data_IF_521284829622
#
_entry.id   IF_521284829622
#
_cell.length_a   1.000
_cell.length_b   1.000
_cell.length_c   1.000
_cell.angle_alpha   90.00
_cell.angle_beta   90.00
_cell.angle_gamma   90.00
#
_symmetry.space_group_name_H-M   'P 1'
#
loop_
_entity.id
_entity.type
_entity.pdbx_description
1 polymer ?
#
# COMPACT_ATOMS: atom_id res chain seq x y z
N UNK A 1 -37.71 14.46 8.48
CA UNK A 1 -36.94 15.19 9.41
C UNK A 1 -36.67 15.39 10.74
N UNK A 2 -35.69 15.11 10.74
CA UNK A 2 -34.82 14.89 12.28
C UNK A 2 -33.13 14.93 11.79
N UNK A 3 -33.17 16.19 11.87
CA UNK A 3 -31.80 16.89 11.51
C UNK A 3 -31.03 16.38 13.65
N UNK A 4 -30.31 15.82 13.27
CA UNK A 4 -29.53 15.95 14.55
C UNK A 4 -28.21 16.31 14.27
N UNK A 5 -28.47 17.70 15.01
CA UNK A 5 -26.76 18.38 15.00
C UNK A 5 -26.12 17.86 16.23
N UNK A 6 -25.38 17.58 16.16
CA UNK A 6 -23.77 17.69 17.12
C UNK A 6 -22.99 18.63 16.70
N UNK A 7 -22.86 19.23 17.58
CA UNK A 7 -22.41 20.59 18.44
C UNK A 7 -21.00 20.15 19.60
N UNK A 8 -19.70 20.65 19.06
CA UNK A 8 -19.18 20.49 20.35
C UNK A 8 -18.12 20.38 20.75
N UNK A 9 -16.55 19.95 20.42
CA UNK A 9 -16.04 20.60 21.40
C UNK A 9 -14.59 21.26 20.74
N UNK A 10 -14.53 22.42 20.92
CA UNK A 10 -13.34 23.24 20.70
C UNK A 10 -12.13 22.81 22.40
N UNK A 11 -10.97 22.85 21.78
CA UNK A 11 -9.80 23.08 22.97
C UNK A 11 -8.29 22.18 22.38
N UNK A 12 -7.41 22.70 22.48
CA UNK A 12 -6.59 23.46 22.66
C UNK A 12 -5.07 23.55 22.59
N UNK A 13 -4.58 24.61 22.27
CA UNK A 13 -3.53 25.14 21.97
C UNK A 13 -2.61 24.46 22.47
N UNK A 14 -1.18 24.33 21.75
CA UNK A 14 0.38 24.24 21.91
C UNK A 14 0.99 24.35 21.03
N UNK A 15 1.42 25.67 20.76
CA UNK A 15 2.79 26.46 20.47
C UNK A 15 4.24 25.99 21.27
N UNK A 16 5.02 25.84 20.57
CA UNK A 16 6.55 26.06 20.72
C UNK A 16 7.23 25.35 19.75
N UNK A 17 8.87 25.53 19.31
CA UNK A 17 9.57 27.16 19.47
C UNK A 17 9.88 26.97 18.26
N UNK A 18 10.31 28.28 17.23
CA UNK A 18 11.56 29.03 16.52
C UNK A 18 12.65 28.48 17.13
N UNK A 19 13.46 27.75 16.73
CA UNK A 19 15.05 28.05 16.68
C UNK A 19 15.31 29.10 15.73
N UNK A 20 16.12 30.10 16.02
CA UNK A 20 16.48 31.08 15.32
C UNK A 20 17.95 30.92 14.95
N UNK A 21 18.55 31.08 14.00
CA UNK A 21 20.27 30.50 13.87
C UNK A 21 20.85 31.46 12.70
N UNK A 22 21.37 32.80 13.50
CA UNK A 22 21.88 33.74 12.52
C UNK A 22 23.32 33.44 12.13
N UNK A 23 24.17 33.43 11.37
CA UNK A 23 25.20 33.51 11.16
C UNK A 23 25.97 33.54 9.98
N UNK A 24 26.18 34.58 9.61
CA UNK A 24 26.50 36.12 8.36
C UNK A 24 27.89 35.63 8.19
N UNK A 25 28.77 34.92 7.07
CA UNK A 25 29.66 35.33 6.37
C UNK A 25 29.71 35.86 4.82
N UNK A 26 30.04 36.84 4.42
CA UNK A 26 29.95 37.55 3.11
C UNK A 26 31.61 38.31 2.55
N UNK A 27 32.25 37.13 1.71
CA UNK A 27 33.06 37.24 0.98
C UNK A 27 32.85 37.58 -0.31
N UNK A 28 33.96 38.80 -0.94
CA UNK A 28 33.55 39.52 -2.29
C UNK A 28 34.68 38.67 -3.12
N UNK A 29 34.09 38.11 -4.09
CA UNK A 29 35.36 38.26 -5.14
C UNK A 29 35.54 36.91 -5.82
N UNK A 30 35.43 36.75 -7.53
CA UNK A 30 36.11 36.09 -8.27
C UNK A 30 35.26 35.69 -9.07
N UNK A 31 35.45 36.14 -10.26
CA UNK A 31 34.57 35.61 -11.94
C UNK A 31 35.57 34.46 -11.84
N UNK A 32 34.91 33.41 -12.65
CA UNK A 32 34.95 31.89 -13.10
C UNK A 32 33.94 31.18 -13.60
N UNK A 33 33.44 31.41 -14.40
CA UNK A 33 32.67 30.29 -14.95
C UNK A 33 34.36 28.98 -15.45
N UNK A 34 33.61 27.51 -14.70
CA UNK A 34 33.47 26.70 -15.63
C UNK A 34 31.84 25.94 -15.60
N UNK A 35 31.64 24.97 -16.75
CA UNK A 35 31.08 24.33 -17.13
C UNK A 35 30.88 23.13 -15.80
N UNK A 36 29.24 22.43 -15.42
CA UNK A 36 29.39 21.60 -14.63
C UNK A 36 28.09 21.26 -14.38
N UNK A 37 27.88 20.67 -15.42
CA UNK A 37 26.94 19.33 -15.44
C UNK A 37 26.36 18.70 -14.29
N UNK A 38 25.80 18.94 -13.22
CA UNK A 38 25.84 18.13 -11.71
C UNK A 38 24.30 17.17 -11.97
N UNK A 39 24.24 16.58 -13.05
CA UNK A 39 23.24 15.32 -12.65
C UNK A 39 23.29 14.52 -11.23
N UNK A 40 21.48 15.01 -10.24
CA UNK A 40 21.50 13.83 -9.21
C UNK A 40 20.75 12.73 -10.13
N UNK A 41 21.86 12.38 -10.25
CA UNK A 41 21.07 10.19 -10.62
C UNK A 41 20.75 9.98 -9.12
N UNK A 42 19.17 10.03 -9.03
CA UNK A 42 18.28 9.12 -7.92
C UNK A 42 18.74 7.32 -8.19
N UNK A 43 19.30 6.58 -7.58
CA UNK A 43 19.95 5.51 -7.90
C UNK A 43 17.88 4.68 -8.00
N UNK A 44 18.15 4.38 -9.14
CA UNK A 44 16.94 3.47 -9.27
C UNK A 44 17.18 1.74 -8.75
N UNK A 45 15.92 2.43 -7.86
CA UNK A 45 16.04 0.87 -6.65
C UNK A 45 16.07 -0.47 -7.88
N UNK A 46 16.34 -1.78 -8.14
CA UNK A 46 16.57 -2.63 -8.97
C UNK A 46 14.95 -3.24 -8.71
N UNK A 47 14.06 -2.90 -9.88
CA UNK A 47 12.81 -3.40 -9.60
C UNK A 47 12.71 -4.72 -9.57
N UNK A 48 10.84 -4.33 -7.89
CA UNK A 48 10.93 -5.54 -7.19
C UNK A 48 10.69 -6.56 -8.29
N UNK A 49 11.48 -7.80 -7.95
CA UNK A 49 11.41 -8.74 -8.65
C UNK A 49 9.47 -9.43 -8.80
N UNK A 50 9.68 -9.43 -10.36
CA UNK A 50 8.01 -9.96 -11.08
C UNK A 50 8.07 -11.58 -10.59
N UNK A 51 7.89 -11.20 -9.15
CA UNK A 51 7.50 -12.85 -8.59
C UNK A 51 6.12 -12.63 -8.64
N UNK A 52 5.97 -14.11 -10.06
CA UNK A 52 4.26 -13.84 -10.19
C UNK A 52 3.20 -14.68 -9.00
N UNK A 53 2.45 -13.67 -8.61
CA UNK A 53 1.16 -13.72 -7.96
C UNK A 53 0.71 -15.13 -8.19
N UNK A 54 1.23 -16.01 -7.05
CA UNK A 54 0.27 -17.34 -7.65
C UNK A 54 -0.74 -17.68 -6.54
N UNK A 55 -2.39 -16.86 -7.14
CA UNK A 55 -3.39 -17.04 -6.71
C UNK A 55 -4.00 -17.77 -7.62
N UNK A 56 -5.00 -18.46 -6.77
CA UNK A 56 -5.49 -19.69 -7.54
C UNK A 56 -6.91 -19.28 -6.06
N UNK A 57 -8.47 -19.80 -7.30
CA UNK A 57 -9.48 -19.88 -6.15
C UNK A 57 -9.67 -21.48 -5.37
N UNK A 58 -9.91 -21.45 -4.34
CA UNK A 58 -10.28 -22.82 -3.96
C UNK A 58 -9.88 -23.94 -5.12
N UNK A 59 -10.95 -23.91 -5.70
CA UNK A 59 -11.26 -25.13 -6.83
C UNK A 59 -10.68 -25.01 -7.99
N UNK A 60 -9.71 -24.12 -7.78
CA UNK A 60 -8.70 -23.96 -9.53
C UNK A 60 -9.41 -23.71 -10.32
N UNK A 61 -10.71 -23.54 -10.63
CA UNK A 61 -11.80 -22.89 -11.61
C UNK A 61 -11.37 -21.80 -12.66
N UNK A 62 -10.96 -20.97 -11.64
CA UNK A 62 -10.17 -19.59 -12.47
C UNK A 62 -8.50 -19.63 -12.61
N UNK A 63 -8.39 -19.04 -13.70
CA UNK A 63 -6.97 -18.48 -13.92
C UNK A 63 -6.67 -17.60 -13.70
N UNK A 64 -5.87 -17.24 -12.15
CA UNK A 64 -5.68 -15.57 -12.41
C UNK A 64 -4.23 -14.69 -13.00
N UNK A 65 -4.65 -13.62 -14.05
CA UNK A 65 -3.58 -13.06 -14.43
C UNK A 65 -2.15 -12.99 -13.62
N UNK A 66 -1.05 -13.36 -14.35
CA UNK A 66 0.16 -12.95 -13.31
C UNK A 66 -0.04 -11.14 -12.97
N UNK A 67 0.32 -11.09 -12.19
CA UNK A 67 0.50 -9.89 -10.98
C UNK A 67 2.01 -9.75 -10.95
N UNK A 68 1.92 -8.35 -10.47
CA UNK A 68 3.38 -8.30 -10.19
C UNK A 68 3.43 -7.36 -8.79
N UNK A 69 4.38 -7.50 -7.57
CA UNK A 69 4.64 -7.26 -6.49
C UNK A 69 5.70 -6.10 -6.67
N UNK A 70 6.61 -5.52 -7.84
CA UNK A 70 7.18 -4.93 -8.09
C UNK A 70 6.69 -3.48 -7.31
N UNK A 71 6.98 -2.61 -7.18
CA UNK A 71 7.11 -1.27 -6.60
C UNK A 71 8.27 -0.38 -6.65
N UNK A 72 8.15 0.81 -6.17
CA UNK A 72 9.12 2.12 -5.95
C UNK A 72 9.02 2.85 -5.39
N UNK A 73 7.87 3.44 -5.00
CA UNK A 73 7.31 3.65 -3.57
C UNK A 73 5.79 3.19 -3.11
N UNK A 74 5.05 3.54 -2.04
CA UNK A 74 3.94 2.77 -1.46
C UNK A 74 2.84 3.61 -2.53
N UNK A 75 3.02 4.30 -3.35
CA UNK A 75 2.09 5.10 -4.19
C UNK A 75 1.63 3.87 -5.56
N UNK A 76 2.73 3.32 -5.88
CA UNK A 76 2.77 2.05 -7.13
C UNK A 76 1.99 0.59 -6.07
N UNK A 77 1.97 0.93 -5.03
CA UNK A 77 0.89 -0.22 -4.67
C UNK A 77 -0.34 -0.17 -4.11
N UNK A 78 -1.37 -1.22 -4.41
CA UNK A 78 -2.77 -1.12 -3.74
C UNK A 78 -2.71 -2.75 -3.08
N UNK A 79 -4.08 -3.02 -2.34
CA UNK A 79 -4.37 -3.76 -2.41
C UNK A 79 -5.58 -5.01 -2.74
N UNK A 80 -5.58 -6.32 -2.90
CA UNK A 80 -6.61 -6.57 -3.30
C UNK A 80 -7.14 -7.66 -2.25
N UNK A 81 -8.16 -8.16 -1.56
CA UNK A 81 -9.21 -9.17 -0.88
C UNK A 81 -9.09 -10.56 -1.76
N UNK A 82 -8.03 -11.34 -1.44
CA UNK A 82 -8.04 -13.12 -2.07
C UNK A 82 -9.42 -13.74 -1.56
N UNK A 83 -10.13 -14.64 -1.31
CA UNK A 83 -10.85 -15.93 -1.14
C UNK A 83 -9.69 -17.03 -1.09
N UNK A 84 -9.36 -17.38 0.19
CA UNK A 84 -7.99 -18.52 0.60
C UNK A 84 -8.94 -19.51 0.60
N UNK A 85 -10.26 -19.92 0.91
CA UNK A 85 -10.65 -21.24 1.65
C UNK A 85 -12.85 -20.56 1.23
N UNK A 86 -13.23 -22.18 1.23
CA UNK A 86 -14.31 -22.74 0.77
C UNK A 86 -15.16 -21.86 2.21
N UNK A 87 -14.97 -21.12 3.29
CA UNK A 87 -15.17 -20.91 4.45
C UNK A 87 -15.83 -19.12 4.27
N UNK A 88 -14.94 -19.00 3.25
CA UNK A 88 -14.81 -17.03 2.41
C UNK A 88 -13.90 -17.00 3.81
N UNK A 89 -12.74 -16.57 4.17
CA UNK A 89 -11.83 -16.27 4.68
C UNK A 89 -11.15 -15.74 3.37
N UNK A 90 -10.47 -14.31 4.27
CA UNK A 90 -9.81 -12.95 3.42
C UNK A 90 -8.19 -13.67 2.88
N UNK A 91 -7.77 -13.55 2.22
CA UNK A 91 -6.00 -12.54 2.76
C UNK A 91 -6.21 -11.18 1.91
N UNK A 92 -5.77 -10.24 2.26
CA UNK A 92 -4.86 -8.69 1.91
C UNK A 92 -3.83 -9.48 1.39
N UNK A 93 -3.83 -9.35 0.06
CA UNK A 93 -2.52 -9.08 -0.88
C UNK A 93 -2.31 -8.10 -1.34
N UNK A 94 -0.90 -7.73 -1.17
CA UNK A 94 -0.57 -6.24 -1.93
C UNK A 94 0.00 -6.45 -3.43
N UNK A 95 -0.16 -5.39 -4.29
CA UNK A 95 0.44 -6.11 -5.76
C UNK A 95 0.77 -4.35 -6.57
N UNK A 96 1.23 -4.76 -7.34
CA UNK A 96 1.51 -3.47 -8.35
C UNK A 96 -0.49 -2.95 -8.12
N UNK A 97 -0.37 -1.69 -8.38
CA UNK A 97 -1.75 -0.66 -8.24
C UNK A 97 -2.11 -1.16 -9.89
N UNK A 98 -1.36 -1.24 -11.23
CA UNK A 98 -1.52 -1.17 -12.64
C UNK A 98 -2.13 -2.72 -12.81
N UNK A 99 -2.08 -3.81 -12.29
CA UNK A 99 -2.52 -5.09 -12.15
C UNK A 99 -4.07 -5.10 -11.40
N UNK A 100 -4.24 -4.48 -10.48
CA UNK A 100 -5.42 -4.48 -9.33
C UNK A 100 -6.87 -4.59 -10.30
N UNK A 101 -7.22 -3.81 -11.63
CA UNK A 101 -8.31 -4.39 -12.55
C UNK A 101 -8.73 -5.50 -12.98
N UNK A 102 -7.32 -6.21 -13.78
CA UNK A 102 -7.28 -7.60 -14.31
C UNK A 102 -7.51 -8.85 -12.74
N UNK A 103 -6.32 -8.37 -11.82
CA UNK A 103 -6.56 -9.51 -10.34
C UNK A 103 -8.10 -9.00 -10.18
N UNK A 104 -8.58 -7.84 -9.72
CA UNK A 104 -10.30 -7.78 -9.07
C UNK A 104 -11.01 -8.44 -10.02
N UNK A 105 -10.81 -8.36 -11.46
CA UNK A 105 -12.12 -9.07 -12.17
C UNK A 105 -11.94 -10.53 -12.18
N UNK A 106 -10.86 -11.19 -11.63
CA UNK A 106 -10.49 -13.13 -11.77
C UNK A 106 -11.22 -13.05 -10.05
N UNK A 107 -11.21 -12.33 -9.39
CA UNK A 107 -11.26 -12.47 -7.95
C UNK A 107 -13.11 -12.34 -7.93
N UNK A 108 -13.51 -11.80 -8.59
CA UNK A 108 -15.30 -11.63 -9.39
C UNK A 108 -15.57 -12.88 -9.56
N UNK A 109 -14.69 -13.37 -10.88
CA UNK A 109 -15.13 -14.54 -11.27
C UNK A 109 -15.24 -15.89 -10.38
N UNK A 110 -13.80 -15.75 -9.21
CA UNK A 110 -13.73 -17.14 -8.44
C UNK A 110 -14.94 -17.02 -7.15
N UNK A 111 -15.26 -15.44 -7.38
CA UNK A 111 -17.24 -15.54 -6.62
C UNK A 111 -16.99 -16.55 -5.43
N UNK A 112 -17.04 -15.75 -4.14
CA UNK A 112 -17.21 -16.07 -2.71
C UNK A 112 -18.78 -16.85 -2.90
N UNK A 113 -18.80 -18.08 -2.98
CA UNK A 113 -19.94 -18.76 -2.41
C UNK A 113 -19.26 -19.52 -1.83
N UNK A 114 -19.23 -19.68 -0.51
CA UNK A 114 -19.17 -20.42 0.66
C UNK A 114 -19.59 -21.40 0.37
N UNK A 115 -18.45 -22.32 0.04
CA UNK A 115 -19.41 -23.80 -0.51
C UNK A 115 -19.44 -24.46 0.60
N UNK A 116 -18.59 -24.58 1.78
CA UNK A 116 -18.22 -24.77 2.95
C UNK A 116 -19.37 -24.64 3.99
N UNK A 117 -20.08 -24.68 5.20
CA UNK A 117 -20.77 -25.06 6.02
C UNK A 117 -20.10 -24.45 7.25
N UNK A 118 -19.45 -23.35 7.29
CA UNK A 118 -18.26 -22.96 8.30
C UNK A 118 -18.10 -21.75 8.42
N UNK A 119 -17.95 -20.69 9.71
CA UNK A 119 -17.32 -19.09 9.70
C UNK A 119 -16.53 -18.74 9.23
N UNK A 120 -16.24 -18.10 8.50
CA UNK A 120 -15.20 -17.30 7.38
C UNK A 120 -13.94 -16.71 9.09
N UNK A 121 -13.10 -16.77 8.68
CA UNK A 121 -11.92 -16.30 9.84
C UNK A 121 -11.60 -14.89 9.37
N UNK A 122 -10.85 -14.50 10.43
CA UNK A 122 -10.52 -12.78 10.17
C UNK A 122 -9.46 -12.52 9.10
N UNK A 123 -9.46 -11.57 8.38
CA UNK A 123 -8.85 -11.40 7.06
C UNK A 123 -7.28 -11.37 7.58
N UNK A 124 -6.64 -12.25 6.56
CA UNK A 124 -5.03 -12.07 7.58
C UNK A 124 -3.86 -11.10 6.26
N UNK A 125 -2.80 -10.31 7.14
CA UNK A 125 -2.65 -10.19 6.09
C UNK A 125 -0.96 -10.30 6.06
N UNK A 126 -0.37 -10.18 5.01
CA UNK A 126 1.13 -10.47 4.50
C UNK A 126 2.03 -10.34 5.74
N UNK A 127 2.42 -9.46 6.60
CA UNK A 127 2.64 -9.68 8.05
C UNK A 127 2.24 -10.65 8.95
N UNK A 128 1.56 -11.81 8.87
CA UNK A 128 0.97 -12.47 9.48
C UNK A 128 -0.17 -12.11 10.34
N UNK A 129 -0.56 -10.34 10.47
CA UNK A 129 -1.57 -10.36 11.31
C UNK A 129 -3.11 -10.44 10.61
N UNK A 130 -4.16 -10.46 11.73
CA UNK A 130 -5.58 -10.18 11.51
C UNK A 130 -5.98 -9.10 11.51
N UNK A 131 -7.35 -9.26 10.49
CA UNK A 131 -8.30 -8.20 11.42
C UNK A 131 -9.77 -8.48 11.18
N UNK A 132 -10.81 -8.39 12.12
CA UNK A 132 -12.03 -8.47 11.03
C UNK A 132 -12.40 -6.69 10.42
N UNK A 133 -11.88 -5.38 10.82
CA UNK A 133 -11.84 -4.44 9.72
C UNK A 133 -11.01 -4.15 8.72
N UNK A 134 -11.06 -4.96 7.72
CA UNK A 134 -10.47 -4.70 6.12
C UNK A 134 -10.03 -3.00 6.26
N UNK A 135 -10.86 -2.21 6.69
CA UNK A 135 -10.57 -0.69 6.60
C UNK A 135 -8.96 -0.10 6.88
N UNK A 136 -8.59 -0.66 8.21
CA UNK A 136 -7.46 -0.85 8.96
C UNK A 136 -6.53 -1.31 8.19
N UNK A 137 -6.45 -2.18 7.06
CA UNK A 137 -4.95 -2.78 6.25
C UNK A 137 -4.52 -1.51 5.41
N UNK A 138 -3.14 -1.33 5.87
CA UNK A 138 -2.23 -0.70 5.16
C UNK A 138 -1.53 -1.49 3.70
N UNK A 139 -0.83 -0.71 2.69
CA UNK A 139 -0.02 -1.46 1.91
C UNK A 139 1.14 -0.55 1.74
N UNK A 140 2.62 -0.86 2.01
CA UNK A 140 3.15 -0.14 1.82
C UNK A 140 4.37 -0.89 1.20
N UNK A 141 5.19 -0.33 -0.15
CA UNK A 141 6.21 -0.63 -0.69
C UNK A 141 7.12 -1.39 0.06
N UNK A 142 7.81 -2.50 0.61
CA UNK A 142 8.79 -2.68 1.52
C UNK A 142 10.00 -3.65 0.57
N UNK A 143 11.20 -3.12 0.53
CA UNK A 143 11.92 -3.61 -0.38
C UNK A 143 11.85 -4.10 -1.70
N UNK A 144 11.29 -3.27 -2.62
CA UNK A 144 10.89 -2.86 -3.68
C UNK A 144 9.20 -4.10 -4.04
N UNK A 145 8.56 -4.83 -3.29
CA UNK A 145 7.45 -5.58 -3.20
C UNK A 145 6.61 -5.26 -2.00
N UNK A 146 4.94 -4.84 -2.92
CA UNK A 146 4.14 -4.33 -2.39
C UNK A 146 3.65 -5.52 -1.20
N UNK A 147 3.29 -4.93 0.07
CA UNK A 147 2.90 -5.81 1.08
C UNK A 147 2.09 -5.29 1.79
N UNK A 148 0.67 -6.06 2.04
CA UNK A 148 -0.20 -5.37 3.18
C UNK A 148 0.49 -5.52 4.41
N UNK A 149 0.01 -4.45 5.50
CA UNK A 149 0.50 -4.88 7.29
C UNK A 149 -1.21 -4.24 8.09
N UNK A 150 -1.27 -4.56 8.66
CA UNK A 150 -1.78 -3.75 9.95
C UNK A 150 -0.86 -1.95 10.73
N UNK A 151 -1.68 -1.12 10.82
CA UNK A 151 -0.68 -0.13 11.84
C UNK A 151 0.50 -0.38 12.65
#
# INVERSE_FOLDING_TARGET
>A
MKLRRYLGSILAFSALPLFLACGSTVEPGSSGSPSGSGGAGGSGGAGGSDVPLMLTCFDDSVQFPTASKGCVADQDCSQILHVRDCCGSLAAIGLAAKDVPAVSMAEQECGAQALCDCIAQPTTTEDGNTTEDTSTIQVACVSGACLTRLP
#
